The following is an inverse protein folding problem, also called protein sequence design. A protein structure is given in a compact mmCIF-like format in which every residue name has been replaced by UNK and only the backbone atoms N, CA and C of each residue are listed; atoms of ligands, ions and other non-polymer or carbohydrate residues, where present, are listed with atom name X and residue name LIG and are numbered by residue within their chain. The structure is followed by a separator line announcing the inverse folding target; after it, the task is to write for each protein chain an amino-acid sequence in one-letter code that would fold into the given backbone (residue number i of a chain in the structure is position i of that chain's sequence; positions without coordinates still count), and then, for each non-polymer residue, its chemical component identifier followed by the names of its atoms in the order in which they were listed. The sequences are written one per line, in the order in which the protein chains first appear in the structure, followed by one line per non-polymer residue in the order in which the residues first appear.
data_IF_874381313935
#
_entry.id   IF_874381313935
#
_cell.length_a   1.000
_cell.length_b   1.000
_cell.length_c   1.000
_cell.angle_alpha   90.00
_cell.angle_beta   90.00
_cell.angle_gamma   90.00
#
_symmetry.space_group_name_H-M   'P 1'
#
loop_
_entity.id
_entity.type
_entity.pdbx_description
1 polymer ?
#
# COMPACT_ATOMS: atom_id res chain seq x y z
N UNK A 1 17.60 -6.44 22.72
CA UNK A 1 17.15 -6.63 21.33
C UNK A 1 15.69 -6.47 20.92
N UNK A 2 15.55 -5.37 20.54
CA UNK A 2 13.85 -5.38 19.98
C UNK A 2 13.31 -5.57 18.98
N UNK A 3 12.71 -6.76 18.98
CA UNK A 3 11.98 -7.23 17.61
C UNK A 3 10.90 -6.48 17.85
N UNK A 4 10.99 -5.59 16.27
CA UNK A 4 9.97 -4.49 16.19
C UNK A 4 9.04 -5.52 15.85
N UNK A 5 7.49 -5.13 16.00
CA UNK A 5 6.37 -5.73 15.45
C UNK A 5 6.50 -5.04 13.81
N UNK A 6 5.95 -5.76 13.15
CA UNK A 6 5.38 -6.16 11.98
C UNK A 6 5.36 -7.46 11.03
N UNK A 7 4.59 -8.31 11.12
CA UNK A 7 4.83 -9.73 10.96
C UNK A 7 5.82 -10.13 9.54
N UNK A 8 7.39 -10.64 9.95
CA UNK A 8 8.56 -10.78 9.07
C UNK A 8 7.84 -11.97 7.80
N UNK A 9 6.84 -12.60 8.58
CA UNK A 9 6.66 -14.18 7.63
C UNK A 9 6.67 -14.26 6.32
N UNK A 10 6.56 -13.03 5.48
CA UNK A 10 5.89 -13.20 4.39
C UNK A 10 7.50 -12.54 3.07
N UNK A 11 8.05 -11.44 3.97
CA UNK A 11 8.98 -10.77 3.22
C UNK A 11 10.37 -9.90 4.35
N UNK A 12 11.22 -10.54 4.25
CA UNK A 12 12.29 -9.78 4.87
C UNK A 12 12.30 -8.25 4.59
N UNK A 13 12.20 -7.63 5.08
CA UNK A 13 12.37 -5.98 5.24
C UNK A 13 13.82 -5.68 5.57
N UNK A 14 14.54 -4.92 4.71
CA UNK A 14 15.70 -5.03 5.52
C UNK A 14 16.02 -3.08 6.41
N UNK A 15 14.79 -3.03 7.08
CA UNK A 15 14.96 -1.74 7.73
C UNK A 15 13.97 -2.52 9.30
N UNK A 16 14.84 -1.34 10.59
CA UNK A 16 14.33 -1.36 11.24
C UNK A 16 13.47 -0.09 11.72
N UNK A 17 12.71 0.60 10.96
CA UNK A 17 12.39 1.78 10.93
C UNK A 17 10.66 1.55 10.55
N UNK A 18 10.02 1.87 11.48
CA UNK A 18 8.54 1.77 11.35
C UNK A 18 7.92 2.49 10.34
N UNK A 19 7.05 1.74 9.12
CA UNK A 19 6.55 2.33 8.22
C UNK A 19 5.50 3.40 8.55
N UNK A 20 5.01 4.15 7.68
CA UNK A 20 3.56 4.97 7.96
C UNK A 20 2.81 3.90 7.22
N UNK A 21 1.37 3.81 7.58
CA UNK A 21 0.03 3.69 6.28
C UNK A 21 -0.27 4.72 5.80
N UNK A 22 -0.40 4.53 4.22
CA UNK A 22 -0.52 5.83 3.32
C UNK A 22 -1.94 5.36 2.66
N UNK A 23 -3.41 5.86 2.78
CA UNK A 23 -4.44 5.12 2.37
C UNK A 23 -4.91 5.94 0.91
N UNK A 24 -4.76 6.03 -0.70
CA UNK A 24 -4.94 6.76 -1.30
C UNK A 24 -6.64 6.33 -2.19
N UNK A 25 -7.04 7.01 -2.62
CA UNK A 25 -8.44 6.25 -3.31
C UNK A 25 -8.89 7.27 -4.33
N UNK A 26 -9.21 6.51 -5.87
CA UNK A 26 -9.65 7.18 -6.71
C UNK A 26 -11.18 7.14 -7.25
N UNK A 27 -11.59 8.32 -7.61
CA UNK A 27 -13.34 8.12 -7.70
C UNK A 27 -13.89 9.20 -7.35
N UNK A 28 -15.05 9.57 -7.58
CA UNK A 28 -15.87 10.44 -6.76
C UNK A 28 -16.40 9.83 -5.03
N UNK A 29 -15.64 10.53 -4.15
CA UNK A 29 -15.82 10.19 -2.81
C UNK A 29 -17.20 10.03 -2.27
N UNK A 30 -18.50 10.37 -2.94
CA UNK A 30 -19.62 10.26 -2.58
C UNK A 30 -20.69 9.09 -3.38
N UNK A 31 -20.48 9.16 -5.06
CA UNK A 31 -21.31 8.42 -5.65
C UNK A 31 -20.69 7.49 -6.51
N UNK A 32 -19.25 7.22 -6.83
CA UNK A 32 -18.73 6.37 -7.63
C UNK A 32 -18.43 4.58 -7.48
N UNK A 33 -19.34 3.56 -7.71
CA UNK A 33 -19.13 2.54 -7.49
C UNK A 33 -18.05 2.56 -8.15
N UNK A 34 -17.21 2.50 -9.03
CA UNK A 34 -16.32 2.53 -10.36
C UNK A 34 -14.63 3.45 -9.08
N UNK A 35 -13.69 2.67 -9.33
CA UNK A 35 -12.28 3.62 -8.32
C UNK A 35 -11.94 2.32 -8.41
N UNK A 36 -10.28 3.10 -7.27
CA UNK A 36 -9.77 1.87 -7.11
C UNK A 36 -8.82 2.68 -5.57
N UNK A 37 -8.86 1.58 -4.67
CA UNK A 37 -8.20 1.57 -3.15
C UNK A 37 -7.05 0.81 -2.97
N UNK A 38 -5.95 1.90 -2.93
CA UNK A 38 -4.71 1.88 -2.97
C UNK A 38 -4.35 2.14 -1.13
N UNK A 39 -3.59 1.28 -1.18
CA UNK A 39 -2.98 1.26 0.56
C UNK A 39 -1.21 1.12 0.06
N UNK A 40 -0.96 1.92 0.48
CA UNK A 40 0.82 2.57 0.59
C UNK A 40 1.47 2.25 1.87
N UNK A 41 2.14 1.46 2.01
CA UNK A 41 3.50 0.98 3.80
C UNK A 41 5.05 1.29 2.85
N UNK A 42 5.05 2.71 3.21
CA UNK A 42 6.22 3.30 2.95
C UNK A 42 7.13 2.54 4.42
N UNK A 43 7.99 2.20 3.71
CA UNK A 43 9.33 1.95 5.38
C UNK A 43 10.45 3.28 5.11
N UNK A 44 11.12 3.02 3.85
CA UNK A 44 12.18 4.11 3.20
C UNK A 44 11.35 4.98 2.54
N UNK A 45 11.45 6.31 2.09
CA UNK A 45 11.24 6.97 1.04
C UNK A 45 12.45 8.63 0.69
N UNK A 46 13.28 7.98 0.08
CA UNK A 46 14.78 8.77 -0.30
C UNK A 46 15.17 8.46 -1.84
N UNK A 47 16.02 9.61 -2.15
CA UNK A 47 15.47 9.73 -3.83
C UNK A 47 16.65 8.71 -3.92
N UNK A 48 17.32 7.93 -3.28
CA UNK A 48 18.22 6.93 -3.46
C UNK A 48 17.75 5.37 -3.30
N UNK A 49 16.82 5.35 -2.17
CA UNK A 49 16.20 4.32 -1.79
C UNK A 49 15.00 4.44 -1.46
N UNK A 50 14.25 3.32 -2.50
CA UNK A 50 12.60 3.62 -1.46
C UNK A 50 12.28 2.21 -1.23
N UNK A 51 11.45 1.72 -0.12
CA UNK A 51 11.54 0.79 0.32
C UNK A 51 9.65 0.69 0.83
N UNK A 52 9.26 0.27 0.19
CA UNK A 52 7.64 0.27 0.96
C UNK A 52 6.74 -1.12 -0.11
N UNK A 53 5.96 -1.19 0.56
CA UNK A 53 4.49 -2.33 0.71
C UNK A 53 3.45 -1.41 -0.23
N UNK A 54 3.36 -1.76 -1.47
CA UNK A 54 1.80 -1.78 -2.43
C UNK A 54 0.89 -2.16 -2.89
N UNK A 55 -0.78 -2.03 -2.45
CA UNK A 55 -1.43 -3.28 -2.84
C UNK A 55 -2.85 -2.25 -3.21
N UNK A 56 -3.67 -2.77 -4.04
CA UNK A 56 -4.66 -1.97 -5.10
C UNK A 56 -5.85 -2.88 -5.42
N UNK A 57 -6.99 -2.64 -4.48
CA UNK A 57 -8.23 -3.23 -5.70
C UNK A 57 -9.23 -1.89 -6.34
N UNK A 58 -9.10 -2.67 -7.42
CA UNK A 58 -10.03 -2.05 -8.30
C UNK A 58 -11.23 -2.64 -8.82
N UNK A 59 -12.20 -1.73 -8.72
CA UNK A 59 -14.04 -2.26 -8.71
C UNK A 59 -13.66 -1.28 -10.49
N UNK A 60 -13.90 -2.56 -11.51
CA UNK A 60 -14.05 -2.03 -12.73
C UNK A 60 -15.28 -2.87 -13.31
N UNK A 61 -16.34 -2.66 -14.03
CA UNK A 61 -17.15 -3.19 -14.88
C UNK A 61 -16.47 -4.49 -15.99
N UNK A 62 -16.97 -5.38 -15.99
CA UNK A 62 -16.30 -7.01 -17.18
C UNK A 62 -16.68 -5.78 -18.73
N UNK A 63 -15.89 -6.39 -19.49
CA UNK A 63 -16.42 -5.82 -20.69
C UNK A 63 -17.39 -6.45 -21.24
N UNK A 64 -18.17 -6.51 -22.01
CA UNK A 64 -19.34 -6.75 -22.45
C UNK A 64 -18.67 -7.75 -23.47
N UNK A 65 -19.01 -9.13 -23.60
CA UNK A 65 -18.55 -9.87 -24.60
C UNK A 65 -19.20 -9.69 -25.80
#
# INVERSE_FOLDING_TARGET
MIHSFFEKNYYEIPTQYAPKLLLKGKGDFKDASIGSKDIKIPFIEKTKENIYFFDSITFSPSKNL
#
